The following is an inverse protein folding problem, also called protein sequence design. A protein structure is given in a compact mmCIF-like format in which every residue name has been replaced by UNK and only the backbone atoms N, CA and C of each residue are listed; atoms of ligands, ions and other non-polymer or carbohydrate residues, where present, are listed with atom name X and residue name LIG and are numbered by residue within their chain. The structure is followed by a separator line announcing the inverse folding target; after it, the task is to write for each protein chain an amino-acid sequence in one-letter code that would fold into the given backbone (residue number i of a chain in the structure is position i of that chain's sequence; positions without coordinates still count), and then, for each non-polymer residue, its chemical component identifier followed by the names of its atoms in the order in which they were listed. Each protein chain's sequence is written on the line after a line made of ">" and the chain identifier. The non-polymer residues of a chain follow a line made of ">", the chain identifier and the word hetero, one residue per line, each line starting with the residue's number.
data_IF_278708727108
#
_entry.id   IF_278708727108
#
_cell.length_a   1.000
_cell.length_b   1.000
_cell.length_c   1.000
_cell.angle_alpha   90.00
_cell.angle_beta   90.00
_cell.angle_gamma   90.00
#
_symmetry.space_group_name_H-M   'P 1'
#
loop_
_entity.id
_entity.type
_entity.pdbx_description
1 polymer ?
#
# COMPACT_ATOMS: atom_id res chain seq x y z
N UNK A 1 9.86 25.40 9.88
CA UNK A 1 9.33 24.32 8.74
C UNK A 1 8.09 24.24 8.41
N UNK A 2 8.18 24.97 7.59
CA UNK A 2 6.63 24.80 6.84
C UNK A 2 6.81 23.57 6.00
N UNK A 3 5.61 22.31 7.09
CA UNK A 3 5.55 21.06 6.43
C UNK A 3 5.00 21.07 5.25
N UNK A 4 5.56 20.78 4.28
CA UNK A 4 5.18 20.45 2.29
C UNK A 4 3.38 20.62 2.69
N UNK A 5 2.77 21.07 2.31
CA UNK A 5 1.45 21.02 2.41
C UNK A 5 0.28 19.69 1.52
N UNK A 6 1.91 19.41 0.87
CA UNK A 6 1.30 18.00 -0.11
C UNK A 6 1.44 16.78 0.72
N UNK A 7 2.24 16.99 1.66
CA UNK A 7 2.37 15.74 2.23
C UNK A 7 1.80 15.57 3.68
N UNK A 8 0.76 16.69 3.87
CA UNK A 8 -0.67 16.39 4.75
C UNK A 8 -1.52 14.96 4.06
N UNK A 9 -1.56 14.14 4.72
CA UNK A 9 -2.63 12.83 4.78
C UNK A 9 -3.96 13.58 4.47
N UNK A 10 -4.54 14.32 3.11
CA UNK A 10 -6.12 14.99 3.25
C UNK A 10 -7.07 13.68 2.72
N UNK A 11 -6.38 12.44 1.52
CA UNK A 11 -7.42 11.74 1.03
C UNK A 11 -7.46 10.88 1.99
N UNK A 12 -8.50 10.07 1.63
CA UNK A 12 -9.21 9.01 2.81
C UNK A 12 -9.52 8.01 1.86
N UNK A 13 -8.83 6.62 1.81
CA UNK A 13 -9.48 5.38 1.16
C UNK A 13 -10.53 4.62 1.97
N UNK A 14 -11.37 4.17 1.55
CA UNK A 14 -12.40 3.20 2.28
C UNK A 14 -12.48 1.64 1.83
N UNK A 15 -11.82 1.10 2.36
CA UNK A 15 -12.10 -0.50 1.93
C UNK A 15 -13.09 -1.29 1.85
N UNK A 16 -14.35 -1.69 1.75
CA UNK A 16 -14.93 -2.96 1.57
C UNK A 16 -14.58 -4.06 2.11
N UNK A 17 -14.18 -4.66 3.32
CA UNK A 17 -13.36 -6.15 3.13
C UNK A 17 -14.59 -7.28 3.62
N UNK A 18 -14.72 -8.62 3.24
CA UNK A 18 -15.32 -9.43 3.43
C UNK A 18 -14.21 -10.04 5.30
N UNK A 19 -15.88 -11.23 5.92
CA UNK A 19 -15.27 -11.48 7.13
C UNK A 19 -13.60 -12.11 7.19
N UNK A 20 -13.43 -12.89 5.90
CA UNK A 20 -12.34 -13.64 6.00
C UNK A 20 -11.01 -12.75 5.44
N UNK A 21 -11.42 -11.74 4.89
CA UNK A 21 -10.34 -10.24 4.11
C UNK A 21 -10.11 -10.00 6.09
N UNK A 22 -10.64 -9.43 6.20
CA UNK A 22 -10.78 -8.94 7.38
C UNK A 22 -9.81 -9.51 8.58
N UNK A 23 -10.31 -10.81 9.23
CA UNK A 23 -9.36 -11.71 9.46
C UNK A 23 -7.76 -11.97 9.21
N UNK A 24 -7.93 -12.28 8.06
CA UNK A 24 -6.30 -12.58 7.60
C UNK A 24 -5.89 -10.69 7.79
N UNK A 25 -6.16 -9.73 7.12
CA UNK A 25 -5.70 -8.56 7.91
C UNK A 25 -5.39 -8.18 9.81
N UNK A 26 -6.25 -8.33 10.01
CA UNK A 26 -6.10 -8.83 11.85
C UNK A 26 -4.98 -9.73 12.38
N UNK A 27 -4.68 -10.93 11.37
CA UNK A 27 -3.58 -11.80 11.91
C UNK A 27 -2.19 -11.57 11.43
N UNK A 28 -2.36 -10.58 10.05
CA UNK A 28 -1.16 -10.09 9.65
C UNK A 28 -0.54 -9.00 10.65
N UNK A 29 -1.29 -7.93 11.02
CA UNK A 29 -0.99 -6.93 12.18
C UNK A 29 -0.83 -7.59 13.12
N UNK A 30 -1.08 -8.40 13.87
CA UNK A 30 -0.98 -9.14 14.96
C UNK A 30 0.67 -9.63 14.89
N UNK A 31 1.17 -10.39 13.68
CA UNK A 31 2.12 -11.18 13.41
C UNK A 31 3.50 -10.03 13.46
N UNK A 32 2.65 -9.06 12.65
CA UNK A 32 3.57 -7.67 12.37
C UNK A 32 3.86 -6.97 13.28
N UNK A 33 2.66 -6.42 14.31
CA UNK A 33 2.89 -5.60 15.45
C UNK A 33 3.08 -3.95 14.53
N UNK A 34 2.40 -4.05 13.51
CA UNK A 34 1.95 -2.78 12.88
C UNK A 34 0.63 -2.00 12.56
N UNK A 35 0.39 -1.10 12.68
CA UNK A 35 -0.79 -0.22 13.01
C UNK A 35 -1.37 -0.44 11.76
N UNK A 36 -2.91 -1.31 11.77
CA UNK A 36 -3.81 -1.29 10.36
C UNK A 36 -3.16 -0.57 9.29
N UNK A 37 -3.45 0.79 9.58
CA UNK A 37 -3.77 1.68 8.52
C UNK A 37 -2.40 1.70 7.32
N UNK A 38 -1.66 1.69 8.41
CA UNK A 38 -0.16 1.87 8.05
C UNK A 38 0.17 0.64 7.30
N UNK A 39 -0.06 -0.57 7.48
CA UNK A 39 0.09 -1.94 6.49
C UNK A 39 -0.90 -2.03 5.49
N UNK A 40 -1.97 -1.59 5.64
CA UNK A 40 -2.57 -1.20 4.13
C UNK A 40 -2.37 -0.54 3.28
N UNK A 41 -1.92 0.78 4.08
CA UNK A 41 -1.27 1.72 2.99
C UNK A 41 -0.04 1.01 2.17
N UNK A 42 0.79 0.42 2.74
CA UNK A 42 1.96 -0.15 2.33
C UNK A 42 2.09 -1.40 1.70
N UNK A 43 1.00 -1.89 1.57
CA UNK A 43 0.26 -3.05 0.63
C UNK A 43 0.00 -2.21 -0.64
N UNK A 44 -0.76 -1.43 -1.00
CA UNK A 44 -1.62 -0.69 -1.60
C UNK A 44 -0.60 -0.27 -2.42
N UNK A 45 0.76 0.76 -1.91
CA UNK A 45 1.74 1.50 -2.12
C UNK A 45 2.63 0.18 -3.25
N UNK A 46 2.46 -0.95 -2.79
CA UNK A 46 4.19 -1.88 -2.94
C UNK A 46 3.32 -2.13 -4.42
N UNK A 47 1.96 -2.64 -4.68
CA UNK A 47 0.94 -3.52 -5.59
C UNK A 47 0.54 -2.16 -6.58
N UNK A 48 0.33 -1.01 -5.93
CA UNK A 48 1.02 -0.01 -7.22
C UNK A 48 1.83 0.34 -7.64
N UNK A 49 3.08 0.02 -6.82
CA UNK A 49 4.15 0.29 -7.71
C UNK A 49 4.57 -0.87 -8.79
N UNK A 50 3.99 -1.78 -8.33
CA UNK A 50 4.45 -3.24 -9.13
C UNK A 50 3.51 -3.10 -10.59
N UNK A 51 2.12 -3.03 -10.37
CA UNK A 51 1.26 -2.18 -11.31
C UNK A 51 2.09 -1.25 -12.42
N UNK A 52 2.35 -0.27 -12.12
CA UNK A 52 3.05 1.08 -12.56
C UNK A 52 4.35 0.37 -13.21
N UNK A 53 4.97 -0.27 -12.65
CA UNK A 53 6.30 -0.81 -13.19
C UNK A 53 6.22 -1.70 -14.33
N UNK A 54 5.16 -1.86 -15.25
CA UNK A 54 4.65 -3.31 -16.29
C UNK A 54 6.21 -3.23 -16.69
N UNK A 55 6.69 -3.94 -17.02
CA UNK A 55 8.07 -4.87 -17.79
C UNK A 55 8.40 -4.23 -18.85
N UNK A 56 8.69 -2.92 -19.04
CA UNK A 56 9.51 -1.74 -19.91
C UNK A 56 10.94 -1.56 -19.19
N UNK A 57 11.73 -1.93 -18.12
CA UNK A 57 12.79 -1.97 -18.04
C UNK A 57 13.38 -3.64 -18.34
N UNK A 58 12.67 -4.42 -18.55
CA UNK A 58 13.16 -6.07 -18.48
C UNK A 58 12.75 -5.62 -20.76
N UNK A 59 12.42 -4.90 -20.95
CA UNK A 59 12.04 -4.57 -22.62
C UNK A 59 13.66 -4.04 -23.41
N UNK A 60 13.41 -2.78 -22.01
CA UNK A 60 14.46 -1.40 -22.40
C UNK A 60 15.99 -1.63 -22.01
N UNK A 61 16.05 -2.79 -21.25
CA UNK A 61 17.34 -3.65 -20.96
C UNK A 61 17.64 -4.39 -21.93
N UNK A 62 16.70 -4.99 -22.85
CA UNK A 62 17.08 -5.96 -23.55
C UNK A 62 17.45 -5.48 -24.76
N UNK A 63 17.36 -4.09 -25.72
CA UNK A 63 17.24 -3.69 -26.34
C UNK A 63 18.71 -2.34 -26.48
#
# INVERSE_FOLDING_TARGET
>A
MYQDAKRIRKHRATLSLDDYEQDLITALVNYTGIEKAQLLRALVMTEARALLLPETTLTALAS
#
